data_IF_412628248201
#
_entry.id   IF_412628248201
#
_cell.length_a   1.000
_cell.length_b   1.000
_cell.length_c   1.000
_cell.angle_alpha   90.00
_cell.angle_beta   90.00
_cell.angle_gamma   90.00
#
_symmetry.space_group_name_H-M   'P 1'
#
loop_
_entity.id
_entity.type
_entity.pdbx_description
1 polymer ?
#
# COMPACT_ATOMS: atom_id res chain seq x y z
N UNK A 1 58.60 14.27 59.58
CA UNK A 1 57.52 13.29 59.80
C UNK A 1 56.16 13.88 59.25
N UNK A 2 55.70 14.15 58.56
CA UNK A 2 54.41 15.16 58.97
C UNK A 2 53.80 13.98 59.53
N UNK A 3 52.23 14.13 59.84
CA UNK A 3 51.13 13.49 60.59
C UNK A 3 49.93 14.15 59.01
N UNK A 4 49.66 13.27 58.01
CA UNK A 4 48.44 13.79 57.16
C UNK A 4 47.67 14.34 57.93
N UNK A 5 46.66 15.43 57.58
CA UNK A 5 45.32 15.89 58.47
C UNK A 5 43.91 15.28 58.34
N UNK A 6 43.66 15.38 59.44
CA UNK A 6 42.36 14.43 59.65
C UNK A 6 41.30 15.03 58.83
N UNK A 7 41.41 16.28 58.27
CA UNK A 7 40.40 17.18 57.45
C UNK A 7 40.41 16.68 55.91
N UNK A 8 42.03 16.13 55.69
CA UNK A 8 42.02 15.48 53.86
C UNK A 8 41.31 14.45 54.11
N UNK A 9 40.63 13.97 55.05
CA UNK A 9 40.31 12.48 55.04
C UNK A 9 38.86 12.55 54.52
N UNK A 10 37.95 13.51 55.20
CA UNK A 10 36.53 14.00 54.64
C UNK A 10 36.38 14.83 53.60
N UNK A 11 37.15 15.27 52.66
CA UNK A 11 37.16 15.66 51.91
C UNK A 11 37.59 14.82 50.54
N UNK A 12 38.24 13.52 50.49
CA UNK A 12 38.77 12.78 49.56
C UNK A 12 37.06 11.87 50.30
N UNK A 13 36.46 10.92 51.23
CA UNK A 13 35.35 10.82 51.00
C UNK A 13 33.83 11.11 50.20
N UNK A 14 33.94 12.76 50.38
CA UNK A 14 32.60 13.38 49.79
C UNK A 14 32.90 13.48 48.32
N UNK A 15 34.66 13.46 47.75
CA UNK A 15 34.68 13.75 46.25
C UNK A 15 34.56 12.01 45.46
N UNK A 16 34.71 11.02 46.27
CA UNK A 16 34.46 9.51 46.04
C UNK A 16 33.15 9.62 45.81
N UNK A 17 32.03 9.80 46.79
CA UNK A 17 30.95 9.47 46.53
C UNK A 17 30.20 10.56 45.80
N UNK A 18 30.80 11.60 45.48
CA UNK A 18 30.29 12.45 44.50
C UNK A 18 30.53 11.53 42.85
N UNK A 19 31.45 11.34 42.62
CA UNK A 19 32.09 10.75 41.91
C UNK A 19 31.54 8.97 41.00
N UNK A 20 30.99 8.67 41.94
CA UNK A 20 30.55 7.49 42.32
C UNK A 20 28.73 7.47 41.91
N UNK A 21 27.89 8.65 42.38
CA UNK A 21 26.45 9.05 42.21
C UNK A 21 26.87 9.16 40.75
N UNK A 22 27.56 10.37 40.45
CA UNK A 22 28.06 10.59 39.11
C UNK A 22 27.62 9.47 37.96
N UNK A 23 28.62 8.88 38.14
CA UNK A 23 28.72 7.22 37.71
C UNK A 23 27.12 6.22 37.51
N UNK A 24 27.03 6.31 38.42
CA UNK A 24 25.82 5.70 38.55
C UNK A 24 24.52 6.15 37.52
N UNK A 25 24.31 7.62 38.02
CA UNK A 25 23.38 8.46 37.04
C UNK A 25 23.68 8.59 35.75
N UNK A 26 24.46 8.91 35.56
CA UNK A 26 25.28 8.42 33.74
C UNK A 26 24.73 6.42 33.48
N UNK A 27 25.07 5.94 34.21
CA UNK A 27 24.65 4.16 33.75
C UNK A 27 23.64 4.09 33.80
N UNK A 28 22.52 4.57 34.07
CA UNK A 28 21.07 4.84 34.39
C UNK A 28 20.63 5.46 33.27
N UNK A 29 21.02 7.08 33.11
CA UNK A 29 21.00 7.44 31.89
C UNK A 29 20.58 6.35 30.17
N UNK A 30 22.05 6.12 30.59
CA UNK A 30 22.07 4.95 29.34
C UNK A 30 21.38 4.13 29.56
N UNK A 31 20.89 3.25 30.38
CA UNK A 31 20.31 2.20 30.45
C UNK A 31 19.06 2.41 29.73
N UNK A 32 18.08 3.89 30.14
CA UNK A 32 16.85 4.31 30.18
C UNK A 32 16.92 4.20 28.42
N UNK A 33 18.10 5.03 27.44
CA UNK A 33 17.81 5.45 26.45
C UNK A 33 18.41 4.29 25.66
N UNK A 34 18.67 2.82 26.24
CA UNK A 34 18.71 1.84 25.56
C UNK A 34 17.52 1.18 25.10
N UNK A 35 16.07 1.11 26.25
CA UNK A 35 15.17 0.39 26.60
C UNK A 35 14.40 1.41 25.43
N UNK A 36 14.55 2.65 25.40
CA UNK A 36 13.57 3.49 24.33
C UNK A 36 13.77 3.62 23.15
N UNK A 37 15.66 2.94 22.23
CA UNK A 37 15.77 2.47 21.04
C UNK A 37 15.04 0.99 20.91
N UNK A 38 15.40 0.06 21.67
CA UNK A 38 14.53 -0.89 21.10
C UNK A 38 13.10 -1.03 20.95
N UNK A 39 12.37 -0.67 21.50
CA UNK A 39 10.84 -0.22 21.73
C UNK A 39 10.90 0.70 20.08
N UNK A 40 11.35 1.35 19.57
CA UNK A 40 11.40 2.01 18.70
C UNK A 40 11.98 1.17 17.35
N UNK A 41 12.94 0.01 17.41
CA UNK A 41 13.59 -0.76 16.31
C UNK A 41 12.07 -1.47 16.27
N UNK A 42 11.77 -2.31 17.33
CA UNK A 42 10.31 -3.08 17.37
C UNK A 42 9.08 -2.55 16.80
N UNK A 43 8.53 -1.61 16.81
CA UNK A 43 7.54 -1.11 16.03
C UNK A 43 7.90 -0.58 14.77
N UNK A 44 9.19 -0.37 13.97
CA UNK A 44 9.61 -0.39 12.69
C UNK A 44 9.40 -1.69 12.16
N UNK A 45 9.78 -2.38 12.49
CA UNK A 45 9.87 -4.10 12.44
C UNK A 45 8.50 -4.56 11.98
N UNK A 46 7.96 -4.31 13.12
CA UNK A 46 5.86 -4.58 13.08
C UNK A 46 5.47 -3.78 12.05
N UNK A 47 5.85 -2.51 11.97
CA UNK A 47 5.21 -1.51 10.44
C UNK A 47 5.56 -2.28 9.28
N UNK A 48 6.77 -2.79 9.16
CA UNK A 48 7.35 -3.55 7.70
C UNK A 48 6.76 -5.09 7.62
N UNK A 49 6.58 -5.60 8.50
CA UNK A 49 5.67 -6.67 8.71
C UNK A 49 4.53 -6.43 8.32
N UNK A 50 4.08 -5.61 8.82
CA UNK A 50 2.46 -5.55 8.45
C UNK A 50 1.90 -4.59 6.85
N UNK A 51 3.26 -3.69 6.48
CA UNK A 51 3.28 -3.81 4.94
C UNK A 51 3.01 -4.63 4.25
N UNK A 52 4.34 -5.85 4.62
CA UNK A 52 4.56 -7.28 3.77
C UNK A 52 3.58 -8.00 3.85
N UNK A 53 3.02 -8.09 4.97
CA UNK A 53 1.36 -8.66 5.37
C UNK A 53 0.41 -8.31 3.47
N UNK A 54 0.15 -6.70 3.97
CA UNK A 54 -1.01 -6.42 3.25
C UNK A 54 -0.66 -6.33 1.54
N UNK A 55 0.75 -6.17 0.98
CA UNK A 55 1.12 -6.39 -0.04
C UNK A 55 0.89 -8.20 -0.66
N UNK A 56 1.35 -9.08 0.14
CA UNK A 56 0.76 -10.34 -0.15
C UNK A 56 -1.04 -10.57 0.00
N UNK A 57 -1.58 -10.09 0.53
CA UNK A 57 -2.55 -9.82 0.62
C UNK A 57 -3.46 -9.43 -0.35
N UNK A 58 -3.26 -8.50 -1.39
CA UNK A 58 -3.14 -7.85 -2.85
C UNK A 58 -2.55 -9.26 -3.54
N UNK A 59 -1.17 -9.40 -3.37
CA UNK A 59 -0.93 -10.35 -4.94
C UNK A 59 -1.76 -11.85 -4.68
N UNK A 60 -2.26 -12.17 -3.69
CA UNK A 60 -3.44 -13.05 -3.64
C UNK A 60 -4.73 -12.65 -4.19
N UNK A 61 -5.40 -11.47 -4.15
CA UNK A 61 -6.24 -10.78 -4.34
C UNK A 61 -6.39 -10.90 -5.97
N UNK A 62 -4.94 -10.10 -6.56
CA UNK A 62 -4.58 -10.42 -8.34
C UNK A 62 -4.35 -11.61 -8.92
N UNK A 63 -4.15 -12.71 -8.01
CA UNK A 63 -4.18 -14.03 -7.91
C UNK A 63 -5.36 -14.82 -8.32
N UNK A 64 -6.23 -14.30 -7.46
CA UNK A 64 -7.46 -15.49 -7.37
C UNK A 64 -8.39 -14.20 -8.88
N UNK A 65 -8.49 -12.99 -8.83
CA UNK A 65 -9.08 -12.64 -9.97
C UNK A 65 -8.39 -12.97 -11.29
N UNK A 66 -7.16 -12.93 -11.54
CA UNK A 66 -6.39 -13.61 -12.62
C UNK A 66 -6.76 -15.50 -13.28
N UNK A 67 -7.15 -16.00 -11.95
CA UNK A 67 -7.54 -17.21 -12.47
C UNK A 67 -9.35 -17.25 -12.52
N UNK A 68 -10.09 -16.38 -12.31
CA UNK A 68 -11.22 -15.92 -12.32
C UNK A 68 -11.32 -15.54 -13.81
N UNK A 69 -10.94 -14.43 -13.91
CA UNK A 69 -10.69 -14.08 -15.63
C UNK A 69 -10.81 -15.04 -16.77
N UNK A 70 -9.93 -16.32 -16.50
CA UNK A 70 -9.72 -17.45 -17.30
C UNK A 70 -10.68 -17.86 -17.44
N UNK A 71 -11.81 -18.25 -16.33
CA UNK A 71 -12.40 -19.04 -16.10
C UNK A 71 -14.09 -18.38 -16.61
N UNK A 72 -14.16 -17.55 -16.16
CA UNK A 72 -15.91 -17.00 -16.49
C UNK A 72 -15.58 -15.37 -17.09
N UNK A 73 -16.08 -14.98 -18.28
CA UNK A 73 -16.14 -13.79 -18.80
C UNK A 73 -16.66 -13.03 -18.37
N UNK A 74 -17.72 -13.47 -17.56
CA UNK A 74 -19.00 -12.50 -16.77
C UNK A 74 -18.69 -12.22 -15.29
N UNK A 75 -18.62 -11.13 -15.10
CA UNK A 75 -18.59 -10.34 -13.18
C UNK A 75 -19.77 -10.38 -12.71
N UNK A 76 -19.79 -11.41 -11.72
CA UNK A 76 -21.12 -11.15 -10.54
C UNK A 76 -21.05 -11.20 -9.48
N UNK A 77 -21.82 -10.44 -8.74
CA UNK A 77 -21.21 -9.66 -7.02
C UNK A 77 -21.78 -10.86 -6.06
N UNK A 78 -21.62 -12.29 -6.75
CA UNK A 78 -21.42 -13.08 -5.74
C UNK A 78 -20.72 -14.58 -5.79
N UNK A 79 -19.62 -14.20 -6.73
CA UNK A 79 -18.75 -14.95 -7.23
C UNK A 79 -17.89 -14.45 -5.93
N UNK A 80 -16.90 -15.67 -5.58
CA UNK A 80 -15.90 -16.10 -4.93
C UNK A 80 -14.87 -15.16 -4.36
N UNK A 81 -14.21 -14.13 -5.50
CA UNK A 81 -13.34 -12.98 -5.59
C UNK A 81 -14.30 -11.67 -4.48
N UNK A 82 -15.61 -11.86 -4.50
CA UNK A 82 -16.73 -10.83 -4.27
C UNK A 82 -16.78 -11.18 -2.56
N UNK A 83 -16.44 -12.41 -2.10
CA UNK A 83 -16.38 -12.83 -0.16
C UNK A 83 -15.63 -11.88 0.46
N UNK A 84 -15.87 -11.00 1.31
CA UNK A 84 -15.02 -10.77 2.41
C UNK A 84 -14.10 -11.39 3.22
N UNK A 85 -12.94 -11.17 3.59
CA UNK A 85 -12.07 -11.48 4.34
C UNK A 85 -12.28 -10.83 5.62
N UNK A 86 -13.41 -11.54 6.45
CA UNK A 86 -13.23 -10.92 7.90
C UNK A 86 -11.99 -11.83 9.30
N UNK A 87 -11.41 -10.26 9.70
CA UNK A 87 -10.94 -10.93 11.33
C UNK A 87 -9.67 -12.30 11.03
N UNK A 88 -9.54 -12.51 9.72
CA UNK A 88 -8.60 -13.95 9.70
C UNK A 88 -7.49 -13.20 10.63
N UNK A 89 -7.19 -14.27 11.44
CA UNK A 89 -6.53 -14.10 12.69
C UNK A 89 -5.06 -14.89 12.22
N UNK A 90 -4.07 -14.09 12.06
CA UNK A 90 -2.45 -14.42 12.18
C UNK A 90 -1.80 -14.92 13.12
N UNK A 91 -1.69 -16.19 14.13
CA UNK A 91 -1.14 -16.28 14.65
C UNK A 91 0.74 -16.89 14.04
N UNK A 92 1.57 -16.40 14.99
CA UNK A 92 3.05 -16.63 14.60
C UNK A 92 3.02 -17.84 15.64
N UNK A 93 3.58 -19.13 15.88
CA UNK A 93 3.91 -19.66 16.37
C UNK A 93 5.30 -19.24 17.33
N UNK A 94 4.82 -19.45 18.80
CA UNK A 94 6.24 -18.55 19.50
C UNK A 94 5.61 -16.97 19.86
N UNK A 95 4.74 -16.50 19.16
CA UNK A 95 4.56 -14.93 19.54
C UNK A 95 2.72 -14.73 20.12
N UNK A 96 2.91 -14.10 21.13
CA UNK A 96 1.37 -13.55 21.90
C UNK A 96 1.11 -12.65 21.15
N UNK A 97 1.24 -12.20 19.70
CA UNK A 97 1.12 -10.81 19.28
C UNK A 97 -0.53 -11.70 18.89
N UNK A 98 -1.43 -11.39 18.89
CA UNK A 98 -2.87 -11.68 17.33
C UNK A 98 -2.50 -9.81 16.72
N UNK A 99 -2.34 -10.76 15.23
CA UNK A 99 -2.52 -9.65 14.03
C UNK A 99 -3.79 -10.39 13.43
N UNK A 100 -5.01 -8.82 13.42
CA UNK A 100 -5.87 -9.65 12.66
C UNK A 100 -6.10 -9.25 11.39
N UNK A 101 -5.99 -9.49 10.08
CA UNK A 101 -6.28 -9.46 8.78
C UNK A 101 -7.83 -9.26 8.24
N UNK A 102 -7.72 -7.94 7.79
CA UNK A 102 -9.04 -7.94 6.83
C UNK A 102 -8.98 -6.93 5.44
N UNK A 103 -10.07 -7.75 4.89
CA UNK A 103 -10.13 -7.00 3.37
C UNK A 103 -11.52 -7.92 2.69
N UNK A 104 -12.03 -6.43 1.70
CA UNK A 104 -13.09 -7.02 0.63
C UNK A 104 -12.42 -6.57 -0.64
N UNK A 105 -13.40 -7.20 -1.67
CA UNK A 105 -12.90 -7.08 -3.19
C UNK A 105 -14.29 -5.99 -3.76
N UNK A 106 -14.41 -5.02 -4.76
CA UNK A 106 -15.33 -4.65 -4.85
C UNK A 106 -15.20 -4.45 -6.76
N UNK A 107 -15.95 -4.55 -7.35
CA UNK A 107 -16.16 -4.05 -8.49
C UNK A 107 -16.35 -2.53 -8.68
N UNK A 108 -15.42 -1.94 -9.44
CA UNK A 108 -15.49 -0.15 -9.62
C UNK A 108 -16.37 -0.15 -10.75
N UNK A 109 -16.76 -1.50 -11.53
CA UNK A 109 -17.78 -1.00 -13.08
C UNK A 109 -19.11 -1.21 -12.62
N UNK A 110 -19.64 -1.45 -11.50
CA UNK A 110 -20.52 -1.47 -10.95
C UNK A 110 -21.15 0.10 -10.64
N UNK A 111 -20.40 0.82 -10.53
CA UNK A 111 -20.38 2.66 -9.62
C UNK A 111 -20.83 3.08 -11.18
N UNK A 112 -21.22 4.74 -11.27
CA UNK A 112 -21.72 5.25 -12.06
C UNK A 112 -19.80 6.46 -12.68
N UNK A 113 -19.40 6.05 -13.23
CA UNK A 113 -18.20 6.53 -13.74
C UNK A 113 -18.22 8.26 -14.14
N UNK A 114 -17.78 8.68 -13.42
CA UNK A 114 -17.73 10.45 -12.93
C UNK A 114 -17.08 10.66 -14.50
N UNK A 115 -15.90 10.15 -14.81
CA UNK A 115 -15.12 11.12 -16.00
C UNK A 115 -15.42 10.57 -16.83
N UNK A 116 -17.30 10.15 -17.43
CA UNK A 116 -17.82 10.13 -18.18
C UNK A 116 -18.48 11.79 -18.67
N UNK A 117 -18.68 12.48 -17.79
CA UNK A 117 -19.18 13.88 -17.83
C UNK A 117 -19.09 15.08 -18.62
N UNK A 118 -17.51 14.83 -18.98
CA UNK A 118 -16.56 14.88 -20.03
C UNK A 118 -15.94 14.38 -20.84
N UNK A 119 -16.11 14.71 -21.96
CA UNK A 119 -14.81 14.07 -23.05
C UNK A 119 -14.02 15.19 -23.93
N UNK A 120 -12.48 14.98 -23.36
CA UNK A 120 -11.66 15.68 -23.83
C UNK A 120 -11.67 17.71 -23.16
N UNK A 121 -12.41 17.57 -21.87
CA UNK A 121 -12.55 18.46 -20.99
C UNK A 121 -13.91 19.25 -21.41
N UNK A 122 -14.56 19.02 -22.72
CA UNK A 122 -15.87 19.29 -23.76
C UNK A 122 -16.85 18.38 -22.46
N UNK A 123 -17.94 19.06 -21.60
CA UNK A 123 -19.18 18.63 -21.37
C UNK A 123 -19.98 17.81 -21.81
N UNK A 124 -20.70 16.94 -21.25
CA UNK A 124 -21.38 16.06 -21.55
C UNK A 124 -22.76 16.13 -21.39
N UNK A 125 -23.46 16.59 -22.16
CA UNK A 125 -24.93 17.33 -21.47
C UNK A 125 -25.72 15.57 -20.24
N UNK A 126 -25.72 14.41 -21.81
CA UNK A 126 -26.24 13.32 -21.31
C UNK A 126 -26.14 12.84 -20.40
N UNK A 127 -24.60 12.97 -20.17
CA UNK A 127 -24.06 12.42 -18.89
C UNK A 127 -24.32 13.27 -17.69
N UNK A 128 -24.49 14.44 -18.10
CA UNK A 128 -25.19 15.30 -16.90
C UNK A 128 -26.81 14.81 -16.29
N UNK A 129 -27.08 14.45 -17.38
CA UNK A 129 -28.58 14.63 -16.65
C UNK A 129 -29.13 12.90 -15.93
N UNK A 130 -28.10 11.98 -16.47
CA UNK A 130 -27.69 10.81 -15.67
C UNK A 130 -27.15 10.81 -14.03
N UNK A 131 -26.49 11.90 -14.49
CA UNK A 131 -26.10 12.03 -13.23
C UNK A 131 -27.47 12.77 -11.86
N UNK A 132 -27.79 13.72 -12.56
CA UNK A 132 -28.86 14.33 -12.34
C UNK A 132 -29.65 13.37 -11.28
N UNK A 133 -30.27 12.77 -12.17
CA UNK A 133 -31.24 11.40 -11.52
C UNK A 133 -30.96 10.87 -10.65
N UNK A 134 -28.89 10.61 -10.44
CA UNK A 134 -28.68 9.54 -9.41
C UNK A 134 -28.45 10.16 -8.15
N UNK A 135 -28.22 11.65 -8.38
CA UNK A 135 -28.43 12.79 -7.26
C UNK A 135 -29.56 12.64 -6.72
N UNK A 136 -30.57 12.68 -7.54
CA UNK A 136 -32.17 12.55 -7.23
C UNK A 136 -32.43 11.61 -6.04
N UNK A 137 -32.17 10.21 -7.05
CA UNK A 137 -31.99 8.97 -5.71
C UNK A 137 -31.40 8.98 -4.85
N UNK A 138 -30.08 9.65 -4.66
CA UNK A 138 -29.50 9.77 -3.45
C UNK A 138 -29.83 10.86 -2.45
N UNK A 139 -31.13 11.03 -3.30
CA UNK A 139 -31.66 12.75 -1.99
C UNK A 139 -30.59 13.58 -1.80
N UNK A 140 -29.88 13.64 -3.10
CA UNK A 140 -28.50 14.77 -3.33
C UNK A 140 -29.16 16.10 -3.75
N UNK A 141 -28.28 16.94 -3.55
CA UNK A 141 -28.89 18.68 -4.39
C UNK A 141 -27.95 18.50 -5.43
N UNK A 142 -28.92 19.11 -6.55
CA UNK A 142 -28.88 18.92 -7.64
C UNK A 142 -27.88 19.90 -8.05
N UNK A 143 -27.14 20.73 -7.21
CA UNK A 143 -26.37 21.97 -7.56
C UNK A 143 -25.14 20.99 -7.93
N UNK A 144 -24.60 20.15 -7.22
CA UNK A 144 -23.42 19.43 -7.13
C UNK A 144 -23.07 18.56 -8.44
N UNK A 145 -24.02 18.49 -9.46
CA UNK A 145 -23.73 18.00 -10.30
C UNK A 145 -22.87 19.19 -11.74
N UNK A 146 -23.40 20.69 -11.51
CA UNK A 146 -22.29 21.46 -12.07
C UNK A 146 -21.16 21.59 -11.75
N UNK A 147 -21.14 21.21 -10.31
CA UNK A 147 -19.74 21.51 -9.80
C UNK A 147 -18.53 20.47 -10.11
N UNK A 148 -18.94 19.03 -10.07
CA UNK A 148 -18.63 18.06 -10.64
C UNK A 148 -18.17 17.87 -12.16
N UNK A 149 -19.23 18.32 -13.16
CA UNK A 149 -18.70 18.67 -13.98
C UNK A 149 -17.33 19.80 -14.47
N UNK A 150 -17.56 21.06 -13.95
CA UNK A 150 -16.88 21.67 -13.83
C UNK A 150 -15.27 21.55 -13.55
N UNK A 151 -15.23 20.30 -12.48
CA UNK A 151 -14.08 19.89 -12.12
C UNK A 151 -13.55 18.76 -12.63
N UNK A 152 -13.96 17.97 -13.74
CA UNK A 152 -13.86 16.75 -14.18
C UNK A 152 -13.53 17.42 -15.84
N UNK A 153 -13.99 18.43 -16.24
CA UNK A 153 -13.53 19.42 -17.03
C UNK A 153 -12.23 19.77 -17.52
N UNK A 154 -12.29 20.41 -16.03
CA UNK A 154 -10.70 21.32 -15.72
C UNK A 154 -9.81 20.21 -15.81
N UNK A 155 -9.95 18.92 -15.06
CA UNK A 155 -9.13 17.63 -14.96
C UNK A 155 -8.91 17.03 -16.32
N UNK A 156 -9.86 17.63 -17.61
CA UNK A 156 -9.14 16.22 -18.57
C UNK A 156 -8.23 16.99 -19.35
N UNK A 157 -7.24 16.49 -20.19
CA UNK A 157 -6.29 17.26 -20.99
C UNK A 157 -6.91 17.27 -22.02
N UNK A 158 -7.32 19.12 -23.07
CA UNK A 158 -8.12 19.23 -24.01
C UNK A 158 -7.29 18.37 -25.18
N UNK A 159 -8.27 17.87 -26.44
CA UNK A 159 -8.05 17.54 -27.11
C UNK A 159 -6.83 17.92 -28.22
N UNK A 160 -5.77 17.57 -28.54
CA UNK A 160 -5.05 18.62 -29.61
C UNK A 160 -6.14 18.87 -30.89
N UNK A 161 -5.58 20.08 -31.04
CA UNK A 161 -6.09 20.70 -32.24
C UNK A 161 -5.88 19.70 -33.03
N UNK A 162 -6.94 19.39 -33.99
CA UNK A 162 -7.22 18.47 -35.61
C UNK A 162 -6.75 19.47 -35.85
N UNK A 163 -5.14 19.38 -36.48
CA UNK A 163 -4.37 20.01 -37.31
C UNK A 163 -5.48 20.28 -38.68
N UNK A 164 -5.70 21.71 -39.20
CA UNK A 164 -6.15 22.22 -40.47
C UNK A 164 -5.98 21.62 -41.76
N UNK A 165 -7.42 21.04 -42.78
CA UNK A 165 -7.12 20.30 -43.58
C UNK A 165 -6.67 21.25 -44.66
N UNK A 166 -6.18 20.82 -45.08
CA UNK A 166 -4.98 21.20 -46.32
C UNK A 166 -3.20 21.61 -46.14
N UNK A 167 -3.00 20.50 -46.36
CA UNK A 167 -0.91 20.21 -47.04
C UNK A 167 -0.86 18.76 -46.72
N UNK A 168 -0.18 18.54 -48.23
CA UNK A 168 -0.13 17.20 -48.68
C UNK A 168 0.96 16.85 -48.39
N UNK A 169 1.48 16.05 -46.97
CA UNK A 169 2.46 15.41 -46.44
C UNK A 169 2.53 13.91 -47.11
N UNK A 170 3.40 14.25 -47.74
CA UNK A 170 4.14 12.65 -48.26
C UNK A 170 4.12 11.52 -47.15
N UNK A 171 3.43 10.68 -47.48
CA UNK A 171 3.55 9.20 -46.69
C UNK A 171 4.78 8.54 -47.08
N UNK A 172 5.97 7.84 -45.85
CA UNK A 172 6.56 6.90 -45.87
C UNK A 172 6.21 5.95 -45.20
N UNK A 173 6.46 4.69 -45.61
CA UNK A 173 5.33 3.17 -45.50
C UNK A 173 5.32 3.04 -43.73
N UNK A 174 4.25 2.38 -43.96
CA UNK A 174 3.65 2.01 -42.58
C UNK A 174 4.53 1.12 -42.07
N UNK A 175 5.77 1.15 -41.00
CA UNK A 175 6.12 0.23 -40.09
C UNK A 175 5.44 0.32 -38.60
N UNK A 176 5.17 -1.52 -39.00
CA UNK A 176 4.44 -1.93 -37.31
C UNK A 176 4.87 -1.50 -36.49
N UNK A 177 4.43 -1.48 -35.53
CA UNK A 177 4.95 -0.87 -34.08
C UNK A 177 3.99 -2.44 -33.27
N UNK A 178 5.08 -3.33 -32.83
CA UNK A 178 4.79 -4.01 -31.79
C UNK A 178 4.95 -5.98 -31.28
N UNK A 179 6.16 -6.30 -31.93
CA UNK A 179 6.97 -7.36 -31.83
C UNK A 179 8.61 -7.18 -31.85
N UNK A 180 8.97 -7.42 -30.52
CA UNK A 180 10.70 -7.31 -30.42
C UNK A 180 11.12 -6.81 -28.87
N UNK A 181 10.08 -7.73 -28.05
CA UNK A 181 11.13 -7.78 -26.42
C UNK A 181 11.33 -9.22 -25.99
N UNK A 182 11.90 -9.68 -26.99
CA UNK A 182 12.64 -11.04 -26.92
C UNK A 182 13.91 -11.05 -27.03
N UNK A 183 14.42 -10.73 -25.59
CA UNK A 183 16.27 -11.19 -25.74
C UNK A 183 16.27 -12.28 -25.03
N UNK A 184 17.52 -13.04 -25.37
CA UNK A 184 18.16 -14.13 -24.55
C UNK A 184 17.83 -14.73 -23.74
N UNK A 185 17.38 -16.25 -23.93
CA UNK A 185 18.71 -17.22 -23.61
C UNK A 185 19.11 -17.34 -22.03
N UNK A 186 18.63 -18.15 -21.36
CA UNK A 186 18.19 -19.82 -20.76
C UNK A 186 19.47 -19.58 -20.03
N UNK A 187 19.91 -19.96 -19.36
CA UNK A 187 20.00 -19.87 -17.68
C UNK A 187 21.69 -20.87 -17.59
N UNK A 188 21.84 -21.31 -16.04
CA UNK A 188 22.16 -22.63 -15.83
C UNK A 188 21.20 -22.73 -14.44
N UNK A 189 21.03 -23.61 -14.12
CA UNK A 189 20.11 -24.52 -13.13
C UNK A 189 20.71 -24.23 -11.32
N UNK A 190 19.66 -23.72 -10.44
CA UNK A 190 20.80 -24.74 -8.89
C UNK A 190 19.10 -25.01 -8.73
N UNK A 191 19.56 -26.04 -7.96
CA UNK A 191 18.33 -26.74 -6.74
C UNK A 191 17.76 -25.66 -5.73
N UNK A 192 16.70 -25.81 -5.80
CA UNK A 192 15.73 -25.95 -4.35
C UNK A 192 14.53 -26.88 -4.43
N UNK A 193 15.15 -28.31 -4.10
CA UNK A 193 14.03 -29.36 -3.09
C UNK A 193 13.73 -29.08 -2.19
N UNK A 194 12.14 -29.69 -1.86
CA UNK A 194 12.10 -29.62 -0.31
C UNK A 194 11.29 -28.22 0.40
N UNK A 195 10.62 -28.27 0.59
CA UNK A 195 8.95 -29.55 0.84
C UNK A 195 7.90 -28.75 1.85
N UNK A 196 6.98 -28.54 1.15
CA UNK A 196 5.65 -28.38 1.63
C UNK A 196 4.48 -29.82 1.21
N UNK A 197 4.87 -30.47 2.04
CA UNK A 197 4.08 -31.87 1.92
C UNK A 197 2.41 -31.48 2.56
N UNK A 198 1.80 -31.47 1.64
CA UNK A 198 0.35 -31.48 2.06
C UNK A 198 0.00 -32.65 2.43
N UNK A 199 -1.00 -32.82 4.07
CA UNK A 199 -1.18 -34.38 3.94
C UNK A 199 -2.59 -34.62 3.17
N UNK A 200 -2.61 -34.97 1.98
CA UNK A 200 -4.30 -36.14 1.42
C UNK A 200 -4.09 -37.20 3.07
N UNK A 201 -5.41 -37.07 3.81
CA UNK A 201 -5.95 -38.23 4.08
C UNK A 201 -7.15 -38.41 3.88
N UNK A 202 -8.06 -39.12 2.84
CA UNK A 202 -9.08 -39.05 2.50
C UNK A 202 -10.11 -39.68 3.66
N UNK A 203 -11.26 -40.19 3.27
CA UNK A 203 -12.80 -41.03 3.77
C UNK A 203 -12.72 -40.92 4.79
#
# INVERSE_FOLDING_TARGET
MSAPDRRERGAAVVSALIIVAIVAALSASLFQRQTASTRRVENELARVQARAMLAGGIDWARLILRDHGRREPVTRGNQIWATPILDTRIERPGDERVAVFSGRIQDEQGKYNLYNLATNGVPQPEQEQVLRRLLSTLQLPDTLAAQFIGVISAAQPPAPAANSPGSPSANPPAGTPGQAGAAAARAPATHFRQACKWPEKSC
#
